data_IF_151084982864
#
_entry.id   IF_151084982864
#
_cell.length_a   1.000
_cell.length_b   1.000
_cell.length_c   1.000
_cell.angle_alpha   90.00
_cell.angle_beta   90.00
_cell.angle_gamma   90.00
#
_symmetry.space_group_name_H-M   'P 1'
#
loop_
_entity.id
_entity.type
_entity.pdbx_description
1 polymer ?
#
# COMPACT_ATOMS: atom_id res chain seq x y z
N UNK A 1 7.54 -11.06 -11.77
CA UNK A 1 5.87 -10.92 -11.66
C UNK A 1 5.27 -12.20 -11.20
N UNK A 2 3.98 -11.83 -10.51
CA UNK A 2 3.38 -13.40 -9.76
C UNK A 2 2.64 -13.61 -11.20
N UNK A 3 1.97 -14.98 -10.68
CA UNK A 3 1.56 -16.08 -12.05
C UNK A 3 -0.23 -15.88 -11.80
N UNK A 4 -0.66 -15.90 -12.75
CA UNK A 4 -2.31 -16.24 -12.70
C UNK A 4 -2.75 -16.84 -11.75
N UNK A 5 -2.32 -17.49 -11.12
CA UNK A 5 -2.69 -18.81 -10.17
C UNK A 5 -2.68 -17.66 -8.57
N UNK A 6 -1.52 -17.57 -8.32
CA UNK A 6 -1.04 -16.61 -7.21
C UNK A 6 -2.23 -15.49 -7.02
N UNK A 7 -2.38 -15.13 -8.02
CA UNK A 7 -3.53 -13.71 -8.17
C UNK A 7 -5.08 -14.44 -8.02
N UNK A 8 -5.55 -15.52 -7.77
CA UNK A 8 -6.70 -16.09 -8.45
C UNK A 8 -7.84 -15.71 -7.45
N UNK A 9 -7.25 -15.33 -6.44
CA UNK A 9 -8.16 -15.05 -5.08
C UNK A 9 -8.53 -13.77 -5.33
N UNK A 10 -7.77 -12.63 -6.36
CA UNK A 10 -7.69 -11.23 -6.55
C UNK A 10 -8.68 -11.15 -7.60
N UNK A 11 -8.29 -12.47 -8.44
CA UNK A 11 -9.55 -11.90 -9.96
C UNK A 11 -10.96 -12.15 -9.41
N UNK A 12 -11.24 -13.55 -8.19
CA UNK A 12 -12.51 -13.84 -8.17
C UNK A 12 -13.52 -12.44 -7.48
N UNK A 13 -12.13 -12.24 -6.44
CA UNK A 13 -13.19 -10.80 -5.41
C UNK A 13 -13.26 -9.55 -6.82
N UNK A 14 -12.46 -9.12 -8.01
CA UNK A 14 -12.36 -8.21 -8.76
C UNK A 14 -13.89 -8.83 -9.84
N UNK A 15 -13.83 -9.88 -9.95
CA UNK A 15 -14.78 -10.44 -10.84
C UNK A 15 -16.00 -10.38 -10.39
N UNK A 16 -16.46 -10.19 -9.27
CA UNK A 16 -17.61 -10.45 -8.42
C UNK A 16 -18.68 -9.39 -9.32
N UNK A 17 -19.72 -9.28 -9.20
CA UNK A 17 -20.88 -8.10 -10.23
C UNK A 17 -21.01 -6.72 -9.23
N UNK A 18 -21.10 -7.07 -7.94
CA UNK A 18 -20.61 -6.03 -6.78
C UNK A 18 -19.49 -4.95 -7.79
N UNK A 19 -18.18 -5.76 -8.09
CA UNK A 19 -17.17 -5.06 -8.38
C UNK A 19 -17.32 -4.01 -9.35
N UNK A 20 -16.87 -2.60 -9.17
CA UNK A 20 -16.85 -1.61 -10.04
C UNK A 20 -15.85 -2.29 -11.39
N UNK A 21 -15.31 -2.80 -11.68
CA UNK A 21 -13.97 -3.33 -12.18
C UNK A 21 -14.67 -4.13 -13.97
N UNK A 22 -15.03 -3.24 -14.35
CA UNK A 22 -15.76 -3.47 -15.45
C UNK A 22 -16.90 -2.53 -16.13
N UNK A 23 -17.07 -1.74 -15.65
CA UNK A 23 -17.84 -0.54 -15.58
C UNK A 23 -17.74 0.76 -16.35
N UNK A 24 -16.79 1.11 -15.52
CA UNK A 24 -15.90 2.26 -16.04
C UNK A 24 -14.48 1.64 -15.68
N UNK A 25 -13.31 1.65 -16.96
CA UNK A 25 -11.79 1.32 -16.77
C UNK A 25 -11.49 2.21 -16.36
N UNK A 26 -11.40 3.27 -16.91
CA UNK A 26 -10.98 5.02 -16.52
C UNK A 26 -10.86 5.33 -15.00
N UNK A 27 -12.27 4.53 -14.87
CA UNK A 27 -12.51 5.37 -13.08
C UNK A 27 -11.87 4.52 -12.22
N UNK A 28 -11.52 2.97 -12.71
CA UNK A 28 -11.17 2.14 -12.19
C UNK A 28 -9.77 1.97 -11.77
N UNK A 29 -9.22 2.56 -13.21
CA UNK A 29 -7.72 3.21 -13.01
C UNK A 29 -7.50 4.01 -11.71
N UNK A 30 -8.39 5.03 -11.48
CA UNK A 30 -7.77 6.37 -11.19
C UNK A 30 -8.40 5.91 -9.53
N UNK A 31 -9.42 5.32 -9.43
CA UNK A 31 -9.34 4.46 -7.90
C UNK A 31 -7.99 3.58 -7.51
N UNK A 32 -7.58 2.86 -8.58
CA UNK A 32 -6.02 2.06 -7.99
C UNK A 32 -5.26 3.05 -7.59
N UNK A 33 -4.95 3.87 -8.88
CA UNK A 33 -3.68 4.72 -8.31
C UNK A 33 -4.11 5.80 -6.97
N UNK A 34 -5.16 6.32 -7.01
CA UNK A 34 -5.41 6.97 -5.83
C UNK A 34 -5.27 6.01 -4.35
N UNK A 35 -5.53 4.83 -4.48
CA UNK A 35 -5.35 3.86 -3.35
C UNK A 35 -3.55 3.77 -2.76
N UNK A 36 -3.12 3.77 -4.04
CA UNK A 36 -1.48 3.57 -4.24
C UNK A 36 -0.92 4.41 -3.78
N UNK A 37 -1.03 5.79 -3.99
CA UNK A 37 -0.72 6.93 -3.10
C UNK A 37 -0.97 7.13 -2.15
N UNK A 38 -1.98 6.70 -1.42
CA UNK A 38 -2.31 6.84 -0.07
C UNK A 38 -1.69 5.80 0.56
N UNK A 39 -1.44 4.28 0.17
CA UNK A 39 -0.30 3.58 0.59
C UNK A 39 0.87 4.06 0.76
N UNK A 40 1.33 4.43 -0.14
CA UNK A 40 2.81 5.39 -0.25
C UNK A 40 3.10 6.57 0.83
N UNK A 41 1.86 7.19 0.64
CA UNK A 41 2.20 8.70 1.69
C UNK A 41 1.96 7.52 3.29
N UNK A 42 1.19 7.27 3.49
CA UNK A 42 1.45 6.35 4.43
C UNK A 42 2.43 5.49 5.03
N UNK A 43 2.98 4.59 4.37
CA UNK A 43 4.37 4.20 4.67
C UNK A 43 5.57 5.14 4.68
N UNK A 44 5.80 6.39 3.52
CA UNK A 44 6.85 7.60 4.28
C UNK A 44 6.22 7.43 5.76
N UNK A 45 5.13 7.91 5.82
CA UNK A 45 5.14 8.56 7.48
C UNK A 45 5.77 7.29 8.02
N UNK A 46 4.90 6.33 8.18
CA UNK A 46 5.28 5.14 9.07
C UNK A 46 7.35 4.96 9.10
N UNK A 47 7.81 5.06 8.11
CA UNK A 47 9.38 4.76 7.26
C UNK A 47 10.15 6.17 8.42
N UNK A 48 9.30 7.44 8.14
CA UNK A 48 9.95 8.26 8.82
C UNK A 48 9.49 7.96 10.88
N UNK A 49 9.44 7.95 11.26
CA UNK A 49 8.35 7.93 12.27
C UNK A 49 9.56 6.60 13.05
N UNK A 50 9.96 5.66 12.46
CA UNK A 50 10.50 4.60 12.31
C UNK A 50 12.02 5.04 12.66
N UNK A 51 12.54 5.74 11.32
CA UNK A 51 13.73 6.62 11.34
C UNK A 51 14.17 7.26 12.82
N UNK A 52 13.18 8.42 12.96
CA UNK A 52 13.27 9.14 14.33
C UNK A 52 13.61 8.77 15.46
N UNK A 53 12.61 6.99 15.63
CA UNK A 53 12.47 6.41 17.01
C UNK A 53 14.15 6.08 17.17
N UNK A 54 14.72 5.23 15.83
CA UNK A 54 15.65 4.78 16.24
C UNK A 54 16.76 5.74 16.28
N UNK A 55 16.77 6.99 15.70
CA UNK A 55 17.45 7.90 15.84
C UNK A 55 17.73 8.81 17.51
N UNK A 56 16.47 8.45 18.34
CA UNK A 56 17.12 9.06 19.66
C UNK A 56 17.16 7.95 20.58
N UNK A 57 16.79 6.83 19.91
CA UNK A 57 17.35 5.64 21.16
C UNK A 57 19.20 5.14 20.66
N UNK A 58 19.53 5.71 19.75
CA UNK A 58 21.11 6.16 19.36
C UNK A 58 21.56 6.94 20.25
N UNK A 59 21.09 8.04 20.02
CA UNK A 59 21.31 9.28 20.88
C UNK A 59 21.74 9.41 22.57
N UNK A 60 20.34 8.23 22.97
CA UNK A 60 20.63 8.30 24.67
C UNK A 60 21.28 6.89 24.91
N UNK A 61 21.61 6.18 24.16
CA UNK A 61 22.45 5.04 24.82
C UNK A 61 24.31 5.90 25.14
N UNK A 62 24.56 7.13 24.55
CA UNK A 62 25.88 7.86 24.88
C UNK A 62 25.99 8.45 26.31
N UNK A 63 25.16 8.48 27.19
CA UNK A 63 25.19 8.93 28.22
C UNK A 63 25.43 8.20 29.52
N UNK A 64 25.78 7.56 30.04
CA UNK A 64 26.71 7.09 31.05
C UNK A 64 27.97 6.90 31.39
#
# INVERSE_FOLDING_TARGET
>A
MKSKAELQSLIEKIAKPESPVGMDAVYVHALILDKLAQIEGRLETLEAASHQAQAESAANCGQD
#
